data_IF_923193388287
#
_entry.id   IF_923193388287
#
_cell.length_a   1.000
_cell.length_b   1.000
_cell.length_c   1.000
_cell.angle_alpha   90.00
_cell.angle_beta   90.00
_cell.angle_gamma   90.00
#
_symmetry.space_group_name_H-M   'P 1'
#
loop_
_entity.id
_entity.type
_entity.pdbx_description
1 polymer ?
#
# COMPACT_ATOMS: atom_id res chain seq x y z
N UNK A 1 -20.61 -2.36 -4.60
CA UNK A 1 -18.99 -1.51 -4.05
C UNK A 1 -18.61 -0.46 -4.73
N UNK A 2 -18.45 0.46 -3.81
CA UNK A 2 -17.18 1.83 -4.09
C UNK A 2 -16.08 1.34 -2.75
N UNK A 3 -15.30 0.44 -3.38
CA UNK A 3 -14.23 0.03 -2.96
C UNK A 3 -13.06 1.06 -3.69
N UNK A 4 -11.89 1.15 -3.05
CA UNK A 4 -10.68 2.82 -3.28
C UNK A 4 -9.57 1.37 -2.74
N UNK A 5 -8.66 0.89 -3.59
CA UNK A 5 -7.83 0.43 -2.95
C UNK A 5 -6.39 1.50 -3.50
N UNK A 6 -5.69 1.59 -2.51
CA UNK A 6 -4.54 2.59 -2.56
C UNK A 6 -2.89 1.23 -2.63
N UNK A 7 -2.23 1.91 -3.45
CA UNK A 7 -0.78 0.93 -3.38
C UNK A 7 0.67 2.31 -3.15
N UNK A 8 1.04 2.04 -1.96
CA UNK A 8 2.31 2.55 -1.47
C UNK A 8 3.81 1.56 -1.52
N UNK A 9 5.07 2.32 -1.43
CA UNK A 9 5.49 1.41 -1.97
C UNK A 9 6.54 1.60 -0.69
N UNK A 10 6.95 0.66 0.49
CA UNK A 10 7.66 0.72 1.52
C UNK A 10 8.95 0.58 1.66
N UNK A 11 10.14 1.12 2.23
CA UNK A 11 11.40 0.46 1.95
C UNK A 11 11.63 0.34 3.60
N UNK A 12 12.00 -0.80 3.89
CA UNK A 12 12.33 -1.22 5.12
C UNK A 12 13.85 -1.56 5.30
N UNK A 13 14.50 -0.56 6.04
CA UNK A 13 15.96 -0.18 6.05
C UNK A 13 16.42 -1.93 7.25
N UNK A 14 15.45 -2.85 7.86
CA UNK A 14 16.68 -3.64 7.88
C UNK A 14 15.51 -4.59 8.16
N UNK A 15 15.62 -6.37 8.24
CA UNK A 15 15.00 -7.37 8.36
C UNK A 15 13.81 -6.78 9.37
N UNK A 16 12.35 -7.59 8.69
CA UNK A 16 11.39 -7.82 9.90
C UNK A 16 10.36 -8.80 9.65
N UNK A 17 9.65 -9.14 10.17
CA UNK A 17 8.87 -10.02 10.89
C UNK A 17 7.32 -9.55 10.76
N UNK A 18 6.32 -10.01 9.81
CA UNK A 18 5.11 -9.80 9.36
C UNK A 18 4.31 -10.90 10.62
N UNK A 19 3.78 -10.51 11.09
CA UNK A 19 2.39 -11.00 12.05
C UNK A 19 1.30 -12.49 10.73
N UNK A 20 1.74 -13.70 11.02
CA UNK A 20 1.27 -14.53 9.93
C UNK A 20 2.57 -14.91 8.66
N UNK A 21 3.57 -14.80 9.35
CA UNK A 21 4.80 -14.86 8.16
C UNK A 21 5.83 -15.56 9.32
N UNK A 22 5.87 -16.96 9.10
CA UNK A 22 6.92 -17.57 10.05
C UNK A 22 8.76 -17.27 10.00
N UNK A 23 8.72 -16.70 8.66
CA UNK A 23 10.23 -16.29 8.32
C UNK A 23 10.55 -14.57 8.39
N UNK A 24 11.89 -14.81 8.06
CA UNK A 24 12.21 -12.92 8.20
C UNK A 24 11.95 -12.33 6.74
N UNK A 25 11.47 -11.46 6.39
CA UNK A 25 11.92 -10.47 5.46
C UNK A 25 12.95 -9.74 5.25
N UNK A 26 13.46 -9.61 4.56
CA UNK A 26 14.86 -8.67 4.12
C UNK A 26 14.71 -7.68 4.30
N UNK A 27 15.40 -6.43 4.80
CA UNK A 27 15.16 -5.42 4.27
C UNK A 27 15.37 -4.87 2.90
N UNK A 28 14.67 -3.97 2.04
CA UNK A 28 13.78 -3.92 0.72
C UNK A 28 12.39 -2.97 0.85
N UNK A 29 12.10 -2.85 -0.38
CA UNK A 29 11.24 -2.03 -0.94
C UNK A 29 10.10 -3.11 -0.97
N UNK A 30 9.26 -2.88 -0.21
CA UNK A 30 8.04 -3.87 -0.26
C UNK A 30 6.77 -3.10 -0.95
N UNK A 31 5.59 -3.44 -1.29
CA UNK A 31 4.62 -2.83 -1.76
C UNK A 31 3.60 -3.15 -0.74
N UNK A 32 2.32 -2.29 -0.39
CA UNK A 32 1.51 -1.96 0.31
C UNK A 32 -0.04 -1.90 -0.31
N UNK A 33 -0.87 -2.31 -0.02
CA UNK A 33 -1.89 -2.55 -1.03
C UNK A 33 -3.03 -2.35 0.49
N UNK A 34 -3.82 -1.41 0.30
CA UNK A 34 -4.65 -0.83 1.84
C UNK A 34 -6.53 -0.76 1.06
N UNK A 35 -7.38 -1.56 1.47
CA UNK A 35 -8.41 -1.67 0.77
C UNK A 35 -9.46 -0.67 1.82
N UNK A 36 -9.91 0.50 1.16
CA UNK A 36 -11.16 1.02 1.76
C UNK A 36 -12.57 0.91 0.72
N UNK A 37 -13.21 1.06 1.88
CA UNK A 37 -14.60 0.86 1.36
C UNK A 37 -15.32 2.63 1.54
N UNK A 38 -16.12 3.05 0.67
CA UNK A 38 -16.95 4.50 1.02
C UNK A 38 -18.14 3.69 1.81
N UNK A 39 -17.96 4.55 3.22
CA UNK A 39 -19.29 4.15 4.08
C UNK A 39 -20.65 5.25 2.97
N UNK A 40 -21.22 4.37 2.56
CA UNK A 40 -22.25 5.88 2.11
C UNK A 40 -23.82 6.02 3.08
N UNK A 41 -24.26 7.05 3.12
CA UNK A 41 -25.24 7.25 3.81
C UNK A 41 -24.57 8.44 4.95
N UNK A 42 -23.84 8.76 4.93
CA UNK A 42 -23.01 9.67 5.75
C UNK A 42 -23.28 11.21 4.91
N UNK A 43 -23.34 12.23 5.88
CA UNK A 43 -22.98 13.48 5.76
C UNK A 43 -21.77 14.03 4.20
N UNK A 44 -21.23 12.95 4.21
CA UNK A 44 -19.78 13.71 4.51
C UNK A 44 -18.87 11.94 3.79
N UNK A 45 -18.08 12.09 2.89
CA UNK A 45 -17.10 10.95 2.52
C UNK A 45 -16.27 10.36 3.38
N UNK A 46 -16.53 9.13 3.60
CA UNK A 46 -15.95 8.39 4.50
C UNK A 46 -15.43 7.48 4.68
N UNK A 47 -14.30 6.98 4.55
CA UNK A 47 -13.87 5.67 4.00
C UNK A 47 -13.11 4.62 5.92
N UNK A 48 -13.47 3.58 5.61
CA UNK A 48 -13.66 2.88 6.16
C UNK A 48 -12.40 1.37 5.76
N UNK A 49 -11.21 1.37 6.00
CA UNK A 49 -10.18 0.65 6.33
C UNK A 49 -10.83 -1.16 5.97
N UNK A 50 -10.85 -1.75 4.84
CA UNK A 50 -11.52 -2.68 4.85
C UNK A 50 -10.55 -4.27 5.33
N UNK A 51 -9.17 -3.94 4.64
CA UNK A 51 -8.06 -5.31 4.16
C UNK A 51 -6.58 -4.21 4.14
N UNK A 52 -5.31 -4.35 4.71
CA UNK A 52 -3.87 -3.86 4.12
C UNK A 52 -3.39 -5.40 3.85
N UNK A 53 -2.69 -5.01 2.78
CA UNK A 53 -1.64 -6.60 2.38
C UNK A 53 -0.26 -5.92 2.11
N UNK A 54 0.40 -6.71 2.00
CA UNK A 54 1.73 -6.60 1.53
C UNK A 54 2.18 -7.61 0.26
N UNK A 55 2.76 -7.30 -0.64
CA UNK A 55 3.45 -7.93 -1.48
C UNK A 55 4.65 -8.22 -1.28
N UNK A 56 5.07 -9.28 -1.27
CA UNK A 56 6.48 -10.02 -0.54
C UNK A 56 6.86 -10.68 -2.06
N UNK A 57 8.08 -10.63 -2.61
CA UNK A 57 8.57 -10.95 -3.32
C UNK A 57 8.87 -12.10 -2.98
N UNK A 58 9.32 -13.42 -3.30
CA UNK A 58 9.93 -14.41 -3.30
C UNK A 58 11.16 -14.75 -3.25
N UNK A 59 11.49 -15.17 -1.97
CA UNK A 59 13.05 -14.76 -1.73
C UNK A 59 14.29 -16.02 -2.18
N UNK A 60 13.32 -16.95 -2.57
CA UNK A 60 13.71 -18.44 -3.40
C UNK A 60 14.13 -18.02 -4.53
N UNK A 61 15.18 -17.92 -4.83
CA UNK A 61 15.92 -17.85 -6.10
C UNK A 61 15.78 -18.42 -7.06
N UNK A 62 14.47 -19.09 -7.21
CA UNK A 62 14.15 -19.79 -8.44
C UNK A 62 12.91 -19.03 -8.63
N UNK A 63 12.96 -18.08 -9.54
CA UNK A 63 11.52 -17.43 -10.29
C UNK A 63 10.57 -17.39 -9.97
N UNK A 64 10.37 -15.96 -8.83
CA UNK A 64 9.70 -14.72 -9.12
C UNK A 64 7.86 -14.79 -8.67
N UNK A 65 7.59 -15.44 -8.03
CA UNK A 65 6.37 -15.62 -7.48
C UNK A 65 6.38 -14.28 -6.00
N UNK A 66 5.91 -12.87 -6.53
CA UNK A 66 5.41 -11.97 -5.50
C UNK A 66 4.31 -12.56 -4.77
N UNK A 67 4.26 -13.24 -3.52
CA UNK A 67 3.19 -13.28 -2.84
C UNK A 67 2.60 -11.93 -2.30
N UNK A 68 0.72 -11.98 -2.50
CA UNK A 68 0.45 -10.86 -1.62
C UNK A 68 -0.25 -11.53 -0.26
N UNK A 69 -0.01 -10.82 0.55
CA UNK A 69 -0.50 -11.12 1.89
C UNK A 69 -0.66 -10.25 2.91
N UNK A 70 -1.69 -10.61 4.04
CA UNK A 70 -2.60 -9.66 4.59
C UNK A 70 -1.95 -9.01 5.55
N UNK A 71 -1.59 -8.33 5.99
CA UNK A 71 -1.31 -7.62 7.46
C UNK A 71 -1.76 -7.03 8.17
N UNK A 72 -0.92 -7.09 9.89
CA UNK A 72 -2.16 -6.60 10.37
C UNK A 72 -2.76 -4.75 10.66
N UNK A 73 -2.85 -4.93 11.40
CA UNK A 73 -3.24 -2.73 11.37
C UNK A 73 -1.67 -2.34 12.20
N UNK A 74 -0.91 -3.11 12.96
CA UNK A 74 -0.15 -2.37 13.74
C UNK A 74 0.69 -2.58 11.98
N UNK A 75 0.77 -3.69 11.62
CA UNK A 75 2.22 -3.47 10.78
C UNK A 75 1.84 -2.58 9.85
N UNK A 76 0.65 -2.34 9.43
CA UNK A 76 0.51 -1.17 8.53
C UNK A 76 0.71 0.12 8.88
N UNK A 77 0.68 0.14 10.12
CA UNK A 77 0.62 1.51 10.83
C UNK A 77 2.40 2.08 10.85
N UNK A 78 3.20 0.52 11.06
CA UNK A 78 4.66 0.81 10.83
C UNK A 78 5.12 1.36 9.65
N UNK A 79 4.62 0.99 8.80
CA UNK A 79 4.35 0.81 7.24
C UNK A 79 4.39 2.07 6.65
N UNK A 80 3.21 2.72 7.22
CA UNK A 80 2.93 4.33 6.97
C UNK A 80 3.65 5.20 7.23
N UNK A 81 3.69 5.12 8.93
CA UNK A 81 5.11 5.96 9.28
C UNK A 81 6.96 5.44 8.64
N UNK A 82 6.90 4.87 7.91
CA UNK A 82 8.02 4.36 7.27
C UNK A 82 7.85 5.32 5.58
N UNK A 83 6.60 5.17 5.21
CA UNK A 83 6.19 6.17 3.77
C UNK A 83 6.31 7.32 3.66
N UNK A 84 5.43 7.63 4.84
CA UNK A 84 5.53 9.16 5.09
C UNK A 84 6.57 9.81 5.24
N UNK A 85 7.99 9.19 5.59
CA UNK A 85 9.21 9.52 5.70
C UNK A 85 9.73 9.64 4.11
N UNK A 86 9.13 8.85 3.59
CA UNK A 86 9.45 8.93 1.95
C UNK A 86 8.74 10.18 1.09
N UNK A 87 7.19 10.30 1.44
CA UNK A 87 6.73 11.13 0.38
C UNK A 87 6.87 12.50 1.00
N UNK A 88 7.88 13.11 1.43
CA UNK A 88 8.41 14.72 1.37
C UNK A 88 9.08 14.46 0.35
N UNK A 89 9.46 13.48 -0.36
CA UNK A 89 10.50 14.07 -1.79
C UNK A 89 9.87 13.85 -3.21
N UNK A 90 8.45 13.82 -2.95
CA UNK A 90 7.62 12.95 -4.52
C UNK A 90 6.35 14.06 -4.42
N UNK A 91 6.29 15.35 -3.69
CA UNK A 91 4.96 16.30 -3.80
C UNK A 91 5.41 17.46 -5.36
N UNK A 92 6.41 17.58 -5.66
CA UNK A 92 6.67 18.36 -6.83
C UNK A 92 6.04 18.19 -8.37
N UNK A 93 5.69 17.27 -8.62
CA UNK A 93 5.72 17.07 -10.01
C UNK A 93 5.19 15.67 -10.45
N UNK A 94 3.41 15.57 -10.33
CA UNK A 94 2.52 15.03 -11.15
C UNK A 94 1.26 15.71 -11.18
N UNK A 95 1.02 16.60 -11.92
CA UNK A 95 0.20 17.82 -12.43
C UNK A 95 0.23 16.74 -13.68
N UNK A 96 -0.55 15.79 -13.89
CA UNK A 96 -1.15 14.88 -15.36
C UNK A 96 -2.78 15.23 -15.22
N UNK A 97 -3.47 15.81 -15.85
CA UNK A 97 -3.53 16.22 -17.28
C UNK A 97 -4.73 15.15 -17.33
N UNK A 98 -5.92 15.30 -17.13
CA UNK A 98 -7.34 15.10 -17.92
C UNK A 98 -7.30 15.85 -19.33
N UNK A 99 -7.00 15.36 -20.35
CA UNK A 99 -7.76 16.29 -21.46
C UNK A 99 -8.73 16.40 -20.90
N UNK A 100 -9.96 17.76 -21.06
CA UNK A 100 -11.40 17.92 -21.20
C UNK A 100 -11.66 17.58 -22.54
N UNK A 101 -12.32 16.60 -22.34
CA UNK A 101 -13.14 16.05 -23.60
C UNK A 101 -13.85 17.15 -24.71
N UNK A 102 -13.75 17.50 -25.53
CA UNK A 102 -14.14 18.45 -26.65
C UNK A 102 -15.44 17.98 -26.82
N UNK A 103 -16.38 18.85 -26.03
CA UNK A 103 -17.53 19.28 -26.22
C UNK A 103 -17.86 19.72 -27.79
N UNK A 104 -18.07 18.93 -29.05
CA UNK A 104 -19.23 19.37 -30.24
C UNK A 104 -19.72 18.29 -31.25
#
# INVERSE_FOLDING_TARGET
MNIRSSRSIVTYPSPFTLSGYPDELPAGAYEILVEEELLQGLSFSAYRRTGAYLTVPGLDGHGGHSEIRRISDADLELALTLDRRHKVAENDNEAVLFPPEDLT
#
